data_IF_739050840546
#
_entry.id   IF_739050840546
#
_cell.length_a   1.000
_cell.length_b   1.000
_cell.length_c   1.000
_cell.angle_alpha   90.00
_cell.angle_beta   90.00
_cell.angle_gamma   90.00
#
_symmetry.space_group_name_H-M   'P 1'
#
loop_
_entity.id
_entity.type
_entity.pdbx_description
1 polymer ?
#
# COMPACT_ATOMS: atom_id res chain seq x y z
N UNK A 1 1.17 5.45 -1.96
CA UNK A 1 1.28 6.62 -2.68
C UNK A 1 2.17 6.10 -3.27
N UNK A 2 2.21 5.49 -4.75
CA UNK A 2 3.29 6.14 -5.65
C UNK A 2 2.79 7.29 -6.49
N UNK A 3 4.16 7.90 -7.00
CA UNK A 3 4.59 9.02 -6.90
C UNK A 3 5.27 9.15 -8.18
N UNK A 4 5.04 9.99 -9.26
CA UNK A 4 6.07 10.14 -10.23
C UNK A 4 6.85 11.12 -9.71
N UNK A 5 8.13 11.46 -9.22
CA UNK A 5 8.63 12.31 -9.09
C UNK A 5 9.48 13.52 -10.29
N UNK A 6 9.36 12.98 -11.40
CA UNK A 6 9.59 13.96 -12.46
C UNK A 6 8.03 15.25 -13.07
N UNK A 7 7.15 14.39 -12.32
CA UNK A 7 6.02 15.57 -13.14
C UNK A 7 5.36 15.86 -11.40
N UNK A 8 5.97 15.47 -10.55
CA UNK A 8 5.51 15.48 -8.81
C UNK A 8 3.97 15.26 -8.81
N UNK A 9 3.26 14.34 -9.37
CA UNK A 9 1.69 14.00 -9.36
C UNK A 9 1.94 12.52 -8.69
N UNK A 10 1.07 12.81 -8.20
CA UNK A 10 0.34 11.52 -7.20
C UNK A 10 -0.51 10.67 -8.25
N UNK A 11 -0.04 8.97 -8.65
CA UNK A 11 -0.44 8.21 -9.49
C UNK A 11 -1.41 7.44 -9.01
N UNK A 12 -1.47 7.29 -7.89
CA UNK A 12 -2.21 6.24 -7.30
C UNK A 12 -2.17 6.82 -5.63
N UNK A 13 -2.79 6.37 -4.70
CA UNK A 13 -2.78 6.54 -3.19
C UNK A 13 -4.03 5.74 -2.92
N UNK A 14 -4.11 5.12 -1.80
CA UNK A 14 -4.92 4.56 -0.76
C UNK A 14 -4.59 4.91 0.90
N UNK A 15 -5.76 4.74 1.40
CA UNK A 15 -5.67 5.46 2.86
C UNK A 15 -6.44 4.43 3.74
N UNK A 16 -6.00 4.35 4.95
CA UNK A 16 -6.74 3.49 6.00
C UNK A 16 -8.31 3.56 6.04
N UNK A 17 -8.73 5.37 5.84
CA UNK A 17 -9.84 5.96 5.77
C UNK A 17 -10.69 5.77 4.73
N UNK A 18 -10.47 4.70 3.63
CA UNK A 18 -11.37 4.39 2.57
C UNK A 18 -12.21 3.46 3.07
N UNK A 19 -12.80 3.08 2.48
CA UNK A 19 -14.33 2.08 2.65
C UNK A 19 -13.84 0.56 2.07
N UNK A 20 -13.10 0.87 0.78
CA UNK A 20 -12.34 -0.33 0.26
C UNK A 20 -11.30 -0.93 1.29
N UNK A 21 -10.74 -0.24 2.19
CA UNK A 21 -10.14 -0.66 3.03
C UNK A 21 -10.41 -1.00 4.62
N UNK A 22 -11.50 -0.72 4.91
CA UNK A 22 -12.09 -0.70 6.01
C UNK A 22 -13.04 -2.15 5.91
N UNK A 23 -13.80 -2.40 4.64
CA UNK A 23 -14.33 -3.70 3.67
C UNK A 23 -13.13 -5.04 4.03
N UNK A 24 -12.30 -4.68 3.80
CA UNK A 24 -11.22 -5.68 4.04
C UNK A 24 -10.75 -6.17 5.71
N UNK A 25 -10.77 -5.34 6.68
CA UNK A 25 -10.84 -5.27 7.68
C UNK A 25 -12.13 -5.47 8.77
N UNK A 26 -12.80 -6.32 8.83
CA UNK A 26 -14.10 -6.45 9.03
C UNK A 26 -13.86 -7.53 10.56
N UNK A 27 -13.02 -7.94 10.89
CA UNK A 27 -12.25 -9.26 11.56
C UNK A 27 -10.88 -8.84 12.46
N UNK A 28 -11.64 -9.00 13.91
CA UNK A 28 -10.65 -8.97 14.98
C UNK A 28 -9.88 -7.51 14.99
N UNK A 29 -9.18 -8.01 16.87
CA UNK A 29 -8.52 -6.82 17.84
C UNK A 29 -7.18 -7.09 17.20
N UNK A 30 -6.17 -7.34 15.58
CA UNK A 30 -5.20 -7.11 15.48
C UNK A 30 -4.87 -5.90 14.33
N UNK A 31 -6.01 -4.68 15.09
CA UNK A 31 -6.18 -3.78 13.67
C UNK A 31 -5.32 -3.60 13.10
N UNK A 32 -4.73 -3.02 13.74
CA UNK A 32 -3.00 -1.55 12.52
C UNK A 32 -2.12 -2.54 11.59
N UNK A 33 -1.83 -3.59 12.00
CA UNK A 33 -1.06 -4.57 11.22
C UNK A 33 -1.87 -5.01 9.62
N UNK A 34 -3.34 -5.69 10.01
CA UNK A 34 -4.22 -6.05 8.90
C UNK A 34 -4.41 -4.84 8.19
N UNK A 35 -4.55 -3.74 8.24
CA UNK A 35 -5.07 -2.54 7.99
C UNK A 35 -3.84 -2.12 7.03
N UNK A 36 -2.46 -1.99 7.57
CA UNK A 36 -1.38 -1.82 6.86
C UNK A 36 -1.02 -2.96 5.75
N UNK A 37 -1.39 -4.10 5.41
CA UNK A 37 -1.33 -4.76 4.83
C UNK A 37 -2.51 -4.75 3.62
N UNK A 38 -4.01 -4.43 3.92
CA UNK A 38 -4.72 -4.20 3.22
C UNK A 38 -4.44 -3.03 2.21
N UNK A 39 -3.92 -1.79 3.11
CA UNK A 39 -3.60 -0.37 2.27
C UNK A 39 -2.62 -1.15 0.93
N UNK A 40 -1.80 -2.06 1.50
CA UNK A 40 -1.06 -2.15 0.83
C UNK A 40 -1.38 -2.99 -0.74
N UNK A 41 -2.10 -3.93 -0.27
CA UNK A 41 -2.94 -4.70 -1.51
C UNK A 41 -4.25 -3.01 -2.47
N UNK A 42 -4.58 -2.99 -1.87
CA UNK A 42 -5.22 -1.83 -2.17
C UNK A 42 -4.54 -1.36 -3.31
N UNK A 43 -3.20 -0.38 -2.73
CA UNK A 43 -2.79 0.69 -3.54
C UNK A 43 -1.93 -0.46 -5.15
N UNK A 44 -1.91 -1.48 -4.45
CA UNK A 44 -1.33 -2.40 -5.68
C UNK A 44 -1.98 -2.88 -6.47
N UNK A 45 -3.53 -3.02 -6.35
CA UNK A 45 -4.44 -3.43 -7.28
C UNK A 45 -4.46 -2.10 -8.26
N UNK A 46 -4.69 -1.04 -7.75
CA UNK A 46 -4.94 0.47 -8.70
C UNK A 46 -3.72 0.75 -9.31
N UNK A 47 -2.37 -0.16 -8.89
CA UNK A 47 -1.04 0.43 -9.49
C UNK A 47 -1.02 -0.40 -10.69
N UNK A 48 -1.63 -1.84 -10.89
CA UNK A 48 -1.65 -2.50 -11.70
C UNK A 48 -2.96 -2.51 -12.56
N UNK A 49 -3.68 -1.26 -12.51
CA UNK A 49 -4.73 -1.22 -13.13
C UNK A 49 -4.69 -0.32 -13.99
N UNK A 50 -3.28 0.39 -13.71
CA UNK A 50 -2.86 1.27 -13.93
C UNK A 50 -1.56 1.25 -15.00
N UNK A 51 -1.29 -0.04 -15.10
CA UNK A 51 -0.04 -1.02 -15.78
C UNK A 51 1.38 -0.56 -14.64
N UNK A 52 1.54 -0.06 -13.85
CA UNK A 52 2.61 0.23 -12.69
C UNK A 52 2.56 -0.71 -11.88
N UNK A 53 4.10 -1.66 -12.24
CA UNK A 53 4.69 -3.03 -11.87
C UNK A 53 5.77 -2.97 -11.20
N UNK A 54 6.11 -1.95 -11.14
CA UNK A 54 7.92 -1.54 -11.06
C UNK A 54 8.02 -0.19 -10.59
N UNK A 55 8.09 -0.42 -8.60
CA UNK A 55 8.67 0.95 -8.32
C UNK A 55 9.72 1.01 -7.41
N UNK A 56 9.72 2.12 -6.46
CA UNK A 56 10.60 2.39 -5.26
C UNK A 56 9.97 2.43 -3.97
N UNK A 57 10.34 1.74 -3.24
CA UNK A 57 9.49 1.56 -1.76
C UNK A 57 10.02 2.30 -1.05
N UNK A 58 9.65 3.41 -1.00
CA UNK A 58 10.11 4.49 0.07
C UNK A 58 9.59 4.12 1.14
N UNK A 59 10.19 4.39 2.34
CA UNK A 59 9.71 4.51 3.86
C UNK A 59 9.87 5.53 4.77
N UNK A 60 9.53 6.87 4.32
CA UNK A 60 9.53 7.77 4.25
C UNK A 60 9.95 8.03 5.78
N UNK A 61 11.48 7.90 6.05
CA UNK A 61 12.61 7.63 7.51
C UNK A 61 12.00 6.83 8.44
N UNK A 62 11.06 5.70 8.40
CA UNK A 62 10.58 4.61 9.12
C UNK A 62 11.27 3.62 9.46
N UNK A 63 11.62 3.09 10.49
CA UNK A 63 12.53 1.29 10.15
C UNK A 63 11.53 0.55 9.78
N UNK A 64 12.24 -0.07 8.90
CA UNK A 64 11.31 -1.29 8.13
C UNK A 64 10.80 -2.22 9.03
N UNK A 65 9.75 -2.27 9.53
CA UNK A 65 9.18 -3.45 10.45
C UNK A 65 7.83 -2.60 10.53
N UNK A 66 7.04 -3.54 11.63
CA UNK A 66 5.49 -3.52 12.17
C UNK A 66 4.89 -3.26 10.92
N UNK A 67 4.08 -2.02 10.74
CA UNK A 67 3.20 -1.39 9.81
C UNK A 67 3.83 -1.30 8.56
N UNK A 68 5.47 -0.91 8.52
CA UNK A 68 5.80 -0.19 7.53
C UNK A 68 5.92 -1.77 6.22
N UNK A 69 6.58 -2.80 7.42
CA UNK A 69 6.78 -4.01 6.67
C UNK A 69 5.24 -4.67 6.43
N UNK A 70 4.40 -4.73 6.93
CA UNK A 70 3.31 -5.13 6.64
C UNK A 70 2.42 -4.52 4.93
N UNK A 71 3.04 -3.28 4.92
CA UNK A 71 2.06 -2.25 4.02
C UNK A 71 2.99 -3.08 2.76
N UNK A 72 4.45 -3.26 2.89
CA UNK A 72 5.23 -3.67 1.48
C UNK A 72 4.77 -5.05 1.63
N UNK A 73 5.00 -5.94 2.54
CA UNK A 73 4.69 -7.09 1.98
C UNK A 73 2.88 -7.26 1.05
N UNK A 74 1.72 -6.76 1.84
CA UNK A 74 0.20 -6.57 0.84
C UNK A 74 0.85 -6.10 -0.22
N UNK A 75 1.30 -5.40 -0.51
CA UNK A 75 1.86 -4.52 -2.08
C UNK A 75 2.73 -5.42 -2.88
N UNK A 76 3.23 -6.44 -2.43
CA UNK A 76 4.49 -6.94 -2.77
C UNK A 76 3.26 -8.68 -3.11
N UNK A 77 2.74 -9.37 -2.45
CA UNK A 77 1.61 -10.11 -2.65
C UNK A 77 0.44 -9.88 -4.29
N UNK A 78 -0.14 -8.58 -4.07
CA UNK A 78 -0.15 -8.24 -5.63
C UNK A 78 0.18 -7.97 -6.35
N UNK A 79 1.63 -8.29 -6.54
CA UNK A 79 2.59 -8.31 -7.68
C UNK A 79 3.27 -6.70 -7.61
N UNK A 80 3.18 -5.98 -7.07
CA UNK A 80 4.02 -5.15 -6.98
C UNK A 80 5.86 -5.06 -6.64
N UNK A 81 7.06 -4.72 -7.82
CA UNK A 81 8.16 -5.13 -7.71
C UNK A 81 9.21 -4.03 -7.08
N UNK A 82 9.06 -4.11 -5.96
CA UNK A 82 9.86 -3.07 -5.41
C UNK A 82 10.82 -3.69 -4.11
#
# INVERSE_FOLDING_TARGET
QIIDDQSGNTIVSASSLEDKVKDKNIADSSGKLNISVAVGQVVAERAKEKGIGLVVFDRGGYKFHGRVKAVAEGAREEGLIF
#
